data_IF_213030516302
#
_entry.id   IF_213030516302
#
_cell.length_a   1.000
_cell.length_b   1.000
_cell.length_c   1.000
_cell.angle_alpha   90.00
_cell.angle_beta   90.00
_cell.angle_gamma   90.00
#
_symmetry.space_group_name_H-M   'P 1'
#
loop_
_entity.id
_entity.type
_entity.pdbx_description
1 polymer ?
#
# COMPACT_ATOMS: atom_id res chain seq x y z
N UNK A 1 -16.83 8.50 1.44
CA UNK A 1 -17.14 8.85 2.85
C UNK A 1 -16.38 7.44 3.89
N UNK A 2 -16.32 7.98 5.00
CA UNK A 2 -15.45 7.02 5.91
C UNK A 2 -16.89 6.27 6.31
N UNK A 3 -16.52 5.03 6.84
CA UNK A 3 -17.59 4.11 7.38
C UNK A 3 -18.26 3.24 6.12
N UNK A 4 -17.82 3.50 5.06
CA UNK A 4 -18.35 2.51 4.16
C UNK A 4 -18.21 1.47 3.55
N UNK A 5 -17.07 0.72 4.36
CA UNK A 5 -16.40 -0.46 3.92
C UNK A 5 -15.48 -0.45 3.47
N UNK A 6 -15.05 0.45 2.96
CA UNK A 6 -13.27 0.38 1.63
C UNK A 6 -12.61 -0.37 2.90
N UNK A 7 -12.18 -0.17 4.21
CA UNK A 7 -10.57 -1.32 4.73
C UNK A 7 -11.29 -2.73 4.95
N UNK A 8 -12.54 -2.52 5.34
CA UNK A 8 -13.31 -3.94 5.57
C UNK A 8 -13.12 -5.09 4.10
N UNK A 9 -13.11 -4.31 2.65
CA UNK A 9 -13.38 -5.10 1.58
C UNK A 9 -11.64 -4.87 1.73
N UNK A 10 -10.48 -4.58 1.55
CA UNK A 10 -9.62 -4.78 1.51
C UNK A 10 -8.64 -5.57 2.83
N UNK A 11 -9.36 -5.88 3.51
CA UNK A 11 -9.23 -6.92 4.84
C UNK A 11 -9.86 -7.92 3.94
N UNK A 12 -10.45 -8.06 3.09
CA UNK A 12 -10.99 -9.32 2.25
C UNK A 12 -10.53 -9.99 1.64
N UNK A 13 -9.38 -8.93 0.51
CA UNK A 13 -8.83 -9.21 -0.48
C UNK A 13 -7.38 -9.81 -0.21
N UNK A 14 -6.96 -9.06 1.31
CA UNK A 14 -5.68 -9.30 1.93
C UNK A 14 -5.84 -10.93 2.71
N UNK A 15 -7.38 -11.20 2.84
CA UNK A 15 -7.43 -12.83 3.52
C UNK A 15 -7.39 -12.45 4.95
N UNK A 16 -7.38 -11.44 6.10
CA UNK A 16 -7.50 -11.27 7.20
C UNK A 16 -8.89 -11.31 7.65
N UNK A 17 -9.80 -11.09 6.48
CA UNK A 17 -11.18 -11.34 6.80
C UNK A 17 -11.72 -12.24 5.52
N UNK A 18 -12.57 -13.31 6.18
CA UNK A 18 -13.08 -14.08 5.09
C UNK A 18 -14.43 -13.53 4.51
N UNK A 19 -15.05 -13.12 3.38
CA UNK A 19 -16.17 -12.92 3.48
C UNK A 19 -17.07 -13.92 3.44
N UNK A 20 -18.80 -13.22 3.84
CA UNK A 20 -19.62 -14.21 4.04
C UNK A 20 -20.63 -14.97 2.89
N UNK A 21 -19.51 -14.11 1.56
CA UNK A 21 -20.14 -15.13 -0.08
C UNK A 21 -19.62 -14.11 -0.52
N UNK A 22 -19.31 -14.76 -2.02
CA UNK A 22 -18.39 -14.35 -3.42
C UNK A 22 -17.37 -15.15 -3.14
N UNK A 23 -16.20 -14.73 -3.89
CA UNK A 23 -14.81 -15.13 -4.21
C UNK A 23 -13.79 -14.20 -4.27
N UNK A 24 -12.79 -14.18 -4.12
CA UNK A 24 -11.81 -13.40 -4.37
C UNK A 24 -10.99 -14.28 -5.41
N UNK A 25 -10.66 -13.47 -6.69
CA UNK A 25 -9.78 -14.36 -7.51
C UNK A 25 -8.47 -13.03 -8.09
N UNK A 26 -7.27 -14.14 -8.14
CA UNK A 26 -5.99 -13.34 -8.38
C UNK A 26 -5.77 -14.15 -10.34
N UNK A 27 -5.55 -13.13 -10.51
CA UNK A 27 -5.10 -13.70 -12.43
C UNK A 27 -6.31 -14.95 -12.46
N UNK A 28 -7.41 -15.19 -12.21
CA UNK A 28 -8.73 -15.75 -12.07
C UNK A 28 -8.70 -17.25 -11.46
N UNK A 29 -7.26 -17.10 -10.57
CA UNK A 29 -7.19 -18.53 -9.70
C UNK A 29 -7.55 -17.95 -8.20
N UNK A 30 -9.31 -18.83 -8.06
CA UNK A 30 -9.60 -18.62 -6.74
C UNK A 30 -8.57 -18.94 -5.27
N UNK A 31 -8.53 -17.55 -4.66
CA UNK A 31 -7.87 -17.64 -3.31
C UNK A 31 -8.46 -17.01 -2.16
N UNK A 32 -9.84 -17.07 -2.35
CA UNK A 32 -10.60 -17.10 -1.51
C UNK A 32 -10.43 -17.38 0.07
N UNK A 33 -9.75 -19.06 -0.05
CA UNK A 33 -9.51 -19.92 1.44
C UNK A 33 -7.96 -19.39 1.95
N UNK A 34 -7.08 -19.16 1.15
CA UNK A 34 -5.91 -18.38 1.16
C UNK A 34 -5.76 -17.83 2.34
N UNK A 35 -4.53 -17.74 3.20
CA UNK A 35 -4.33 -17.41 4.51
C UNK A 35 -3.53 -16.05 3.53
N UNK A 36 -3.58 -14.40 4.08
CA UNK A 36 -2.45 -13.48 3.46
C UNK A 36 -1.05 -13.95 2.95
N UNK A 37 -0.52 -14.46 3.82
CA UNK A 37 1.06 -14.97 3.13
C UNK A 37 0.85 -15.73 1.75
N UNK A 38 0.17 -17.15 2.17
CA UNK A 38 -0.08 -17.42 0.66
C UNK A 38 -0.84 -16.86 -0.64
N UNK A 39 -1.70 -15.79 -0.32
CA UNK A 39 -1.79 -14.77 -1.65
C UNK A 39 -1.07 -13.84 -1.82
N UNK A 40 0.06 -13.70 -0.74
CA UNK A 40 1.82 -13.22 -1.31
C UNK A 40 1.38 -11.59 -1.81
N UNK A 41 0.66 -10.97 -0.79
CA UNK A 41 0.75 -9.60 -1.06
C UNK A 41 1.47 -8.58 -0.07
N UNK A 42 1.18 -7.52 -0.18
CA UNK A 42 1.83 -6.40 0.70
C UNK A 42 0.66 -5.59 1.52
N UNK A 43 0.70 -4.75 2.19
CA UNK A 43 -0.08 -4.69 3.13
C UNK A 43 0.13 -3.22 3.72
N UNK A 44 0.05 -1.89 3.41
CA UNK A 44 0.53 -1.01 4.19
C UNK A 44 -1.35 -0.30 4.97
N UNK A 45 -0.90 -0.07 6.16
CA UNK A 45 -1.65 0.34 7.35
C UNK A 45 -2.26 1.72 7.72
N UNK A 46 -3.31 2.14 7.34
CA UNK A 46 -3.29 3.51 8.27
C UNK A 46 -2.84 4.38 8.94
N UNK A 47 -2.46 3.32 9.77
CA UNK A 47 -1.27 3.42 10.98
C UNK A 47 -0.21 2.51 11.30
N UNK A 48 1.20 3.15 11.31
CA UNK A 48 2.24 2.55 11.03
C UNK A 48 2.57 1.29 11.55
N UNK A 49 2.47 0.18 11.08
CA UNK A 49 3.00 -1.03 11.68
C UNK A 49 4.79 -1.17 11.28
N UNK A 50 5.70 -0.75 12.37
CA UNK A 50 6.86 -0.66 12.28
C UNK A 50 7.59 -1.65 13.84
N UNK A 51 8.48 -1.83 13.59
CA UNK A 51 8.83 -2.23 14.46
C UNK A 51 9.91 -1.34 15.28
N UNK A 52 10.10 -0.64 16.53
CA UNK A 52 10.43 0.54 17.41
C UNK A 52 11.89 0.26 17.66
N UNK A 53 11.98 -0.97 18.38
CA UNK A 53 13.80 -1.50 18.70
C UNK A 53 14.60 -1.73 17.26
N UNK A 54 14.09 -1.67 15.65
CA UNK A 54 15.15 -1.95 14.85
C UNK A 54 15.45 -0.30 14.45
N UNK A 55 15.98 -0.56 13.95
CA UNK A 55 16.61 0.70 12.75
C UNK A 55 15.50 0.79 11.64
N UNK A 56 15.90 2.01 10.54
CA UNK A 56 14.73 1.83 9.82
C UNK A 56 15.13 1.21 8.62
N UNK A 57 16.64 1.20 8.76
CA UNK A 57 17.37 -0.11 7.82
C UNK A 57 16.59 -1.25 7.60
N UNK A 58 16.68 -1.92 9.19
CA UNK A 58 16.07 -3.55 9.25
C UNK A 58 14.71 -3.38 9.42
N UNK A 59 14.07 -2.31 9.33
CA UNK A 59 12.52 -1.92 9.24
C UNK A 59 12.51 -2.75 7.81
N UNK A 60 13.00 -1.83 6.77
CA UNK A 60 12.78 -2.26 5.47
C UNK A 60 13.66 -3.41 5.16
N UNK A 61 14.70 -4.23 5.54
CA UNK A 61 15.06 -5.31 5.44
C UNK A 61 14.28 -6.46 6.01
N UNK A 62 13.71 -6.31 7.01
CA UNK A 62 13.00 -7.65 8.00
C UNK A 62 12.09 -8.35 6.60
N UNK A 63 11.28 -7.68 6.06
CA UNK A 63 10.33 -8.63 5.51
C UNK A 63 11.10 -9.11 4.23
N UNK A 64 12.59 -8.92 3.75
CA UNK A 64 13.13 -9.35 2.76
C UNK A 64 13.92 -10.90 3.33
N UNK A 65 14.33 -9.91 4.32
CA UNK A 65 14.86 -11.64 5.57
C UNK A 65 14.04 -12.51 6.03
N UNK A 66 13.05 -12.52 6.01
CA UNK A 66 11.73 -13.47 6.28
C UNK A 66 11.81 -14.26 5.06
N UNK A 67 11.98 -13.75 4.44
CA UNK A 67 11.61 -14.78 2.77
C UNK A 67 13.10 -14.78 2.07
N UNK A 68 13.81 -14.79 2.84
CA UNK A 68 15.56 -15.21 2.60
C UNK A 68 16.11 -14.81 1.64
N UNK A 69 15.88 -13.38 0.87
CA UNK A 69 16.35 -12.79 0.04
C UNK A 69 17.90 -12.74 0.00
N UNK A 70 18.90 -13.04 -0.47
CA UNK A 70 20.43 -12.63 -0.36
C UNK A 70 20.74 -11.73 0.22
N UNK A 71 21.78 -11.17 0.92
CA UNK A 71 21.98 -10.27 1.77
C UNK A 71 22.12 -8.95 0.42
N UNK A 72 22.80 -8.98 -0.51
CA UNK A 72 23.05 -8.24 -1.57
C UNK A 72 21.98 -7.66 -2.29
N UNK A 73 20.81 -8.36 -2.56
CA UNK A 73 19.53 -8.02 -2.84
C UNK A 73 18.74 -7.09 -1.95
N UNK A 74 18.90 -7.32 -0.54
CA UNK A 74 18.50 -6.68 0.33
C UNK A 74 19.22 -4.98 0.41
N UNK A 75 19.92 -5.35 0.67
CA UNK A 75 20.91 -4.16 0.49
C UNK A 75 20.43 -2.96 -0.72
N UNK A 76 20.19 -3.94 -1.98
CA UNK A 76 19.98 -2.80 -2.91
C UNK A 76 18.85 -2.40 -2.72
N UNK A 77 17.96 -3.31 -2.89
CA UNK A 77 16.41 -3.05 -2.58
C UNK A 77 15.72 -1.79 -1.38
N UNK A 78 16.35 -1.90 -0.08
CA UNK A 78 16.74 -1.35 0.90
C UNK A 78 16.98 -0.18 0.85
N UNK A 79 18.59 0.15 -0.14
CA UNK A 79 19.04 1.84 -0.25
C UNK A 79 17.62 2.11 -1.73
N UNK A 80 17.54 1.37 -2.38
CA UNK A 80 16.48 1.98 -3.49
C UNK A 80 15.16 2.63 -2.73
N UNK A 81 14.82 1.79 -1.90
CA UNK A 81 13.21 2.08 -0.86
C UNK A 81 13.34 2.96 0.00
N UNK A 82 15.02 3.53 0.59
CA UNK A 82 15.28 4.67 1.75
C UNK A 82 15.37 6.24 0.63
N UNK A 83 16.09 5.94 -0.34
CA UNK A 83 16.06 7.11 -1.32
C UNK A 83 14.55 7.67 -1.98
N UNK A 84 13.61 6.56 -2.04
CA UNK A 84 12.19 7.31 -2.49
C UNK A 84 11.37 7.45 -1.39
N UNK A 85 11.86 6.62 0.08
CA UNK A 85 11.06 7.24 0.96
C UNK A 85 11.37 8.81 1.92
N UNK A 86 12.80 9.20 1.12
CA UNK A 86 13.82 10.05 1.72
C UNK A 86 13.83 10.31 3.41
N UNK A 87 14.50 8.88 3.70
CA UNK A 87 15.06 8.55 4.78
C UNK A 87 16.38 7.86 4.84
N UNK A 88 17.30 8.15 3.54
CA UNK A 88 18.74 7.64 3.86
C UNK A 88 19.51 8.18 4.72
N UNK A 89 19.57 9.31 4.84
CA UNK A 89 20.43 9.40 6.07
C UNK A 89 19.75 9.11 7.70
N UNK A 90 18.40 9.05 7.91
CA UNK A 90 18.03 8.27 9.29
C UNK A 90 17.66 6.47 9.23
N UNK A 91 19.37 5.84 8.29
CA UNK A 91 18.76 4.30 8.06
C UNK A 91 19.17 3.28 8.73
N UNK A 92 20.42 4.21 10.06
CA UNK A 92 20.76 3.56 11.04
C UNK A 92 20.28 4.03 12.32
N UNK A 93 19.44 4.66 11.95
CA UNK A 93 18.49 5.30 13.38
C UNK A 93 17.77 4.02 14.01
N UNK A 94 17.52 4.05 15.08
CA UNK A 94 15.89 3.05 15.92
C UNK A 94 14.70 3.67 15.34
N UNK A 95 13.77 3.20 14.82
CA UNK A 95 12.74 4.09 14.89
C UNK A 95 11.88 4.79 15.73
N UNK A 96 12.39 4.04 17.17
CA UNK A 96 11.58 4.71 18.30
C UNK A 96 11.58 6.10 18.40
N UNK A 97 12.77 7.51 17.79
CA UNK A 97 12.76 8.42 18.10
C UNK A 97 11.97 8.81 17.07
N UNK A 98 11.92 8.45 15.90
CA UNK A 98 11.21 9.39 14.77
C UNK A 98 9.64 9.32 15.11
N UNK A 99 9.45 10.96 13.89
CA UNK A 99 8.29 11.43 14.10
C UNK A 99 7.50 10.09 13.39
N UNK A 100 6.21 11.01 13.58
CA UNK A 100 4.43 10.07 12.89
C UNK A 100 4.74 10.28 11.63
N UNK A 101 5.57 11.00 10.56
CA UNK A 101 5.62 10.77 9.29
C UNK A 101 6.29 9.74 8.83
N UNK A 102 7.62 10.04 10.09
CA UNK A 102 9.01 9.36 9.03
C UNK A 102 8.24 7.53 9.61
N UNK A 103 7.80 7.38 10.60
CA UNK A 103 7.60 6.07 10.67
C UNK A 103 5.90 5.86 9.50
N UNK A 104 5.45 6.34 9.79
CA UNK A 104 4.45 6.06 8.24
C UNK A 104 5.17 5.69 7.17
N UNK A 105 6.53 6.99 6.75
CA UNK A 105 7.31 6.51 5.74
C UNK A 105 7.65 5.20 5.86
N UNK A 106 8.50 4.39 6.70
CA UNK A 106 9.31 3.25 7.15
C UNK A 106 8.00 2.06 6.78
N UNK A 107 6.34 2.40 7.13
CA UNK A 107 5.63 1.59 7.04
C UNK A 107 5.10 1.30 5.69
N UNK A 108 5.21 2.31 5.08
CA UNK A 108 5.29 2.75 3.31
C UNK A 108 5.96 1.94 2.55
N UNK A 109 8.03 1.94 2.90
CA UNK A 109 8.53 1.50 2.14
C UNK A 109 8.66 0.02 2.21
N UNK A 110 7.67 -0.99 3.93
CA UNK A 110 8.27 -1.84 4.07
C UNK A 110 7.13 -2.75 3.26
N UNK A 111 6.03 -2.40 2.57
CA UNK A 111 5.35 -2.65 1.98
C UNK A 111 5.59 -2.57 0.22
N UNK A 112 6.39 -1.65 -0.10
CA UNK A 112 7.09 -1.62 -1.17
C UNK A 112 8.57 -1.99 -1.38
N UNK A 113 8.92 -1.76 -0.75
CA UNK A 113 10.67 -2.60 -0.46
C UNK A 113 10.12 -4.00 -1.48
N UNK A 114 8.90 -4.75 -1.28
CA UNK A 114 9.17 -6.45 -1.95
C UNK A 114 8.38 -6.04 -3.05
N UNK A 115 9.12 -6.83 -4.15
CA UNK A 115 8.93 -6.79 -5.49
C UNK A 115 8.50 -8.39 -6.52
N UNK A 116 8.48 -9.06 -4.80
CA UNK A 116 7.94 -10.39 -5.43
C UNK A 116 6.53 -10.60 -5.15
N UNK A 117 6.04 -9.35 -5.01
CA UNK A 117 3.78 -9.77 -4.66
C UNK A 117 2.80 -9.93 -5.68
N UNK A 118 1.70 -10.23 -5.63
CA UNK A 118 1.00 -10.63 -6.24
C UNK A 118 -0.09 -9.26 -5.95
N UNK A 119 -0.17 -8.54 -5.17
CA UNK A 119 -0.71 -7.31 -4.91
C UNK A 119 -0.06 -6.31 -3.94
N UNK A 120 -0.25 -4.71 -4.09
CA UNK A 120 0.14 -4.22 -2.56
C UNK A 120 -1.30 -3.31 -2.10
N UNK A 121 -1.48 -3.28 -1.21
CA UNK A 121 -2.80 -2.87 -1.08
C UNK A 121 -2.31 -1.99 0.50
N UNK A 122 -2.93 -0.49 -0.04
CA UNK A 122 -3.18 0.81 0.73
C UNK A 122 -3.83 1.08 1.47
N UNK A 123 -4.30 1.11 2.50
CA UNK A 123 -5.59 1.97 3.65
C UNK A 123 -5.11 3.37 4.37
N UNK A 124 -5.39 4.05 3.27
CA UNK A 124 -5.55 5.42 3.85
C UNK A 124 -4.06 5.79 3.93
N UNK A 125 -2.77 5.78 3.20
CA UNK A 125 -1.56 5.11 3.73
C UNK A 125 -0.58 6.84 3.93
N UNK A 126 -1.34 7.56 3.14
CA UNK A 126 -1.12 8.87 3.34
C UNK A 126 -1.58 10.46 4.05
N UNK A 127 -2.23 9.59 4.91
CA UNK A 127 -3.20 10.40 6.11
C UNK A 127 -2.24 11.31 6.97
N UNK A 128 -1.62 11.12 7.10
CA UNK A 128 -0.38 11.95 8.55
C UNK A 128 0.75 12.36 7.82
N UNK A 129 0.76 12.19 6.71
CA UNK A 129 2.37 12.87 5.78
C UNK A 129 1.84 13.70 5.55
N UNK A 130 3.11 14.66 5.26
CA UNK A 130 2.44 15.99 5.27
C UNK A 130 2.36 16.89 3.51
N UNK A 131 1.89 17.74 3.22
CA UNK A 131 1.09 17.53 2.01
C UNK A 131 1.96 17.93 0.91
N UNK A 132 2.92 18.27 0.94
CA UNK A 132 4.32 18.58 0.18
C UNK A 132 4.95 17.06 -0.57
N UNK A 133 4.92 16.21 0.84
CA UNK A 133 5.67 14.81 0.38
C UNK A 133 4.41 13.80 0.12
N UNK A 134 3.31 14.57 0.21
CA UNK A 134 2.12 13.22 0.31
C UNK A 134 2.21 13.20 -2.08
N UNK A 135 2.27 14.43 -2.46
CA UNK A 135 2.44 14.65 -3.99
C UNK A 135 3.76 13.98 -4.49
N UNK A 136 4.80 14.39 -3.67
CA UNK A 136 6.10 13.41 -4.30
C UNK A 136 5.58 12.03 -3.85
N UNK A 137 5.14 11.37 -2.91
CA UNK A 137 5.08 9.91 -2.77
C UNK A 137 4.13 9.17 -3.77
N UNK A 138 3.42 10.04 -3.96
CA UNK A 138 2.01 9.32 -5.30
C UNK A 138 3.04 9.80 -6.44
N UNK A 139 3.13 10.77 -6.63
CA UNK A 139 4.27 10.47 -8.16
C UNK A 139 5.35 9.32 -7.79
N UNK A 140 5.97 9.20 -7.36
CA UNK A 140 6.74 7.85 -6.81
C UNK A 140 6.30 6.57 -6.88
N UNK A 141 4.89 6.52 -6.71
CA UNK A 141 4.14 5.32 -6.00
C UNK A 141 3.88 4.73 -7.38
N UNK A 142 3.14 6.24 -8.32
CA UNK A 142 2.80 6.22 -9.92
C UNK A 142 3.79 5.65 -11.04
N UNK A 143 4.92 6.18 -10.52
CA UNK A 143 6.27 5.55 -11.41
C UNK A 143 6.66 4.20 -11.51
N UNK A 144 6.23 3.51 -9.76
CA UNK A 144 6.77 2.31 -9.68
C UNK A 144 5.65 1.76 -10.17
N UNK A 145 4.54 1.74 -10.28
CA UNK A 145 3.30 0.98 -10.88
C UNK A 145 3.69 0.53 -12.27
N UNK A 146 4.21 2.11 -13.25
CA UNK A 146 4.74 1.76 -14.81
C UNK A 146 5.61 1.07 -14.72
N UNK A 147 6.54 0.91 -13.62
CA UNK A 147 8.16 0.24 -13.85
C UNK A 147 8.06 -1.24 -13.55
N UNK A 148 6.92 -1.37 -12.52
CA UNK A 148 7.12 -2.96 -12.06
C UNK A 148 5.92 -3.65 -12.75
N UNK A 149 5.01 -3.19 -13.34
CA UNK A 149 3.51 -3.59 -13.32
C UNK A 149 2.76 -4.13 -11.90
N UNK A 150 3.08 -3.70 -10.98
CA UNK A 150 2.48 -4.48 -9.99
C UNK A 150 0.58 -3.61 -9.54
N UNK A 151 -0.15 -4.88 -9.49
CA UNK A 151 -1.71 -4.24 -8.74
C UNK A 151 -1.41 -3.80 -7.53
N UNK A 152 -1.73 -2.88 -7.97
CA UNK A 152 -1.88 -1.87 -6.60
C UNK A 152 -3.43 -1.35 -6.36
N UNK A 153 -3.79 -1.52 -5.55
CA UNK A 153 -5.57 -1.46 -4.79
C UNK A 153 -5.01 -0.47 -3.18
N UNK A 154 -5.69 1.07 -3.77
CA UNK A 154 -5.65 2.10 -3.07
C UNK A 154 -6.56 2.87 -2.55
N UNK A 155 -6.81 2.40 -1.19
CA UNK A 155 -8.19 2.76 -0.18
C UNK A 155 -7.78 4.70 0.54
N UNK A 156 -8.44 5.39 -0.15
CA UNK A 156 -8.32 6.78 0.14
C UNK A 156 -9.83 7.62 0.48
N UNK A 157 -9.97 8.57 0.97
CA UNK A 157 -11.10 9.37 0.92
C UNK A 157 -10.62 10.82 0.52
N UNK A 158 -9.83 11.18 -0.18
CA UNK A 158 -9.27 12.03 -0.89
C UNK A 158 -9.76 11.75 -2.48
N UNK A 159 -10.33 12.51 -3.28
CA UNK A 159 -11.07 12.32 -4.00
C UNK A 159 -9.52 12.95 -5.02
N UNK A 160 -9.07 13.77 -4.99
CA UNK A 160 -7.89 14.47 -5.80
C UNK A 160 -6.78 13.21 -5.70
N UNK A 161 -6.58 12.44 -4.66
CA UNK A 161 -5.94 11.24 -5.03
C UNK A 161 -6.50 10.40 -5.87
N UNK A 162 -8.01 9.72 -5.63
CA UNK A 162 -8.32 9.24 -6.25
C UNK A 162 -8.42 8.99 -8.07
N UNK A 163 -9.10 10.79 -8.44
CA UNK A 163 -9.06 10.99 -9.77
C UNK A 163 -7.35 11.05 -10.41
N UNK A 164 -6.23 11.79 -9.59
CA UNK A 164 -4.87 11.96 -10.12
C UNK A 164 -4.18 10.68 -10.30
N UNK A 165 -4.22 9.60 -9.39
CA UNK A 165 -3.48 8.72 -9.21
C UNK A 165 -3.63 7.37 -10.17
N UNK A 166 -5.05 6.75 -9.94
CA UNK A 166 -5.42 6.05 -10.39
C UNK A 166 -6.10 5.29 -12.00
N UNK A 167 -5.78 4.45 -12.40
CA UNK A 167 -5.63 3.48 -13.61
C UNK A 167 -7.57 3.44 -13.73
N UNK A 168 -8.02 3.29 -12.43
CA UNK A 168 -9.69 3.20 -11.88
C UNK A 168 -9.87 3.14 -10.89
N UNK A 169 -10.72 4.20 -10.64
CA UNK A 169 -11.66 4.16 -9.69
C UNK A 169 -13.40 3.72 -9.37
N UNK A 170 -12.82 2.99 -8.16
CA UNK A 170 -14.22 2.75 -7.15
C UNK A 170 -14.77 3.61 -6.11
N UNK A 171 -16.08 3.32 -6.17
CA UNK A 171 -16.63 4.96 -5.46
C UNK A 171 -17.69 3.97 -4.89
N UNK A 172 -17.72 3.64 -3.38
CA UNK A 172 -18.33 2.69 -2.35
C UNK A 172 -19.37 3.92 -2.05
N UNK A 173 -20.20 3.69 -1.20
CA UNK A 173 -21.59 4.47 -0.24
C UNK A 173 -21.93 3.38 0.14
N UNK A 174 -22.23 3.25 1.81
CA UNK A 174 -23.19 2.70 2.50
C UNK A 174 -22.62 0.90 2.60
N UNK A 175 -21.79 0.84 1.84
CA UNK A 175 -21.16 -0.93 1.97
C UNK A 175 -21.90 -1.57 0.59
N UNK A 176 -21.86 -0.35 -0.46
CA UNK A 176 -22.08 -1.18 -1.81
C UNK A 176 -21.32 -0.03 -2.83
N UNK A 177 -20.84 -0.86 -3.94
CA UNK A 177 -20.10 -0.03 -5.39
C UNK A 177 -21.39 0.82 -5.90
N UNK A 178 -20.90 1.59 -5.83
CA UNK A 178 -22.12 2.95 -6.80
C UNK A 178 -21.80 2.79 -8.18
N UNK A 179 -20.58 3.26 -8.46
CA UNK A 179 -19.72 3.21 -9.84
C UNK A 179 -18.28 2.71 -9.77
N UNK A 180 -18.07 2.20 -10.64
CA UNK A 180 -16.61 1.86 -11.05
C UNK A 180 -16.18 2.49 -12.55
N UNK A 181 -15.01 3.10 -12.66
CA UNK A 181 -14.88 3.93 -14.27
C UNK A 181 -13.28 4.47 -13.67
N UNK A 182 -12.91 4.65 -15.22
CA UNK A 182 -11.84 5.85 -15.46
C UNK A 182 -11.90 7.17 -14.38
N UNK A 183 -10.63 7.73 -14.06
CA UNK A 183 -11.22 9.09 -13.56
C UNK A 183 -12.16 9.57 -14.75
N UNK A 184 -12.02 9.85 -15.79
CA UNK A 184 -12.34 10.67 -16.59
C UNK A 184 -13.93 10.42 -16.65
N UNK A 185 -14.10 8.77 -16.75
CA UNK A 185 -15.62 8.83 -16.66
C UNK A 185 -16.24 9.10 -15.54
N UNK A 186 -15.70 8.95 -13.99
CA UNK A 186 -16.35 9.29 -13.52
C UNK A 186 -16.70 10.62 -12.65
N UNK A 187 -15.75 11.45 -13.46
CA UNK A 187 -15.78 13.24 -13.26
C UNK A 187 -16.67 13.91 -14.22
N UNK A 188 -16.87 13.33 -15.69
CA UNK A 188 -17.51 13.72 -16.47
C UNK A 188 -18.92 12.86 -16.50
N UNK A 189 -19.35 11.78 -15.78
CA UNK A 189 -20.60 11.03 -15.46
C UNK A 189 -20.93 10.45 -14.28
N UNK A 190 -20.90 11.24 -13.14
CA UNK A 190 -21.17 10.79 -11.77
C UNK A 190 -22.52 10.24 -11.45
N UNK A 191 -22.33 8.99 -11.49
CA UNK A 191 -23.51 8.13 -11.21
C UNK A 191 -24.13 8.50 -10.00
N UNK A 192 -23.78 9.37 -8.80
CA UNK A 192 -23.99 9.77 -7.94
C UNK A 192 -23.87 11.22 -7.10
#
# INVERSE_FOLDING_TARGET
PSGCGKTSLLNIISGLVHPSRGRILFDGKDVTALTPEQRNIAQVFQFPVIYDTMTVYDNLAFPLRNRRFAEDDIKRKVTETLEMIDLSDLAHRKARGLTADQKQKISLGRGLVRSDVNAILFDEPLTVIDPHMKWVLRSQLKQLHKRFGHTMVYVTHDQTEALTFADKVMVMYEGVIVQIGTPSELFERPSH
#
